data_IF_677249924594
#
_entry.id   IF_677249924594
#
_cell.length_a   1.000
_cell.length_b   1.000
_cell.length_c   1.000
_cell.angle_alpha   90.00
_cell.angle_beta   90.00
_cell.angle_gamma   90.00
#
_symmetry.space_group_name_H-M   'P 1'
#
loop_
_entity.id
_entity.type
_entity.pdbx_description
1 polymer ?
#
# COMPACT_ATOMS: atom_id res chain seq x y z
N UNK A 1 3.26 0.21 9.32
CA UNK A 1 2.86 1.29 8.69
C UNK A 1 2.66 1.87 7.25
N UNK A 2 1.47 2.33 6.98
CA UNK A 2 1.20 2.63 5.60
C UNK A 2 2.57 3.46 5.13
N UNK A 3 2.46 3.45 3.61
CA UNK A 3 3.26 4.09 3.22
C UNK A 3 2.54 5.26 2.22
N UNK A 4 3.43 6.44 2.77
CA UNK A 4 3.35 7.75 1.87
C UNK A 4 2.66 7.75 0.33
N UNK A 5 3.43 7.32 -0.53
CA UNK A 5 3.79 7.59 -1.54
C UNK A 5 2.10 6.04 -2.05
N UNK A 6 2.13 4.58 -1.63
CA UNK A 6 0.93 4.12 -1.98
C UNK A 6 -0.10 4.10 -0.89
N UNK A 7 -0.02 4.94 0.22
CA UNK A 7 -1.18 5.05 0.82
C UNK A 7 -1.54 3.23 2.03
N UNK A 8 -0.57 2.56 1.43
CA UNK A 8 -0.85 0.91 1.95
C UNK A 8 0.01 0.63 2.48
N UNK A 9 0.38 -0.01 3.69
CA UNK A 9 1.07 -0.74 4.10
C UNK A 9 1.78 -1.98 3.23
N UNK A 10 3.13 -2.33 3.20
CA UNK A 10 3.59 -3.61 2.52
C UNK A 10 2.83 -5.14 2.52
N UNK A 11 2.51 -5.40 3.73
CA UNK A 11 1.26 -5.75 3.83
C UNK A 11 0.45 -6.38 3.51
N UNK A 12 -0.15 -5.10 3.62
CA UNK A 12 -1.81 -5.22 2.64
C UNK A 12 -1.66 -4.95 1.37
N UNK A 13 -0.68 -4.81 0.63
CA UNK A 13 -0.34 -4.99 -0.42
C UNK A 13 -0.03 -5.83 -1.22
N UNK A 14 0.58 -7.08 -0.62
CA UNK A 14 0.97 -8.64 -0.32
C UNK A 14 0.00 -9.30 -0.02
N UNK A 15 -1.09 -9.00 0.97
CA UNK A 15 -2.08 -10.14 1.65
C UNK A 15 -3.75 -9.37 1.09
N UNK A 16 -4.03 -8.47 0.73
CA UNK A 16 -4.97 -7.68 0.69
C UNK A 16 -5.56 -7.21 1.92
N UNK A 17 -5.47 -7.88 2.76
CA UNK A 17 -6.13 -7.52 4.42
C UNK A 17 -4.93 -7.30 5.27
N UNK A 18 -5.27 -6.35 6.30
CA UNK A 18 -4.84 -6.31 7.41
C UNK A 18 -4.17 -7.39 8.60
N UNK A 19 -3.09 -8.04 8.53
CA UNK A 19 -2.99 -9.18 8.93
C UNK A 19 -2.70 -9.20 10.61
N UNK A 20 -3.15 -9.85 10.87
CA UNK A 20 -2.86 -10.62 12.57
C UNK A 20 -1.56 -10.07 13.19
N UNK A 21 -1.41 -9.11 13.64
CA UNK A 21 0.05 -8.76 13.96
C UNK A 21 0.18 -9.30 15.52
N UNK A 22 1.12 -9.53 16.73
CA UNK A 22 1.49 -9.82 17.75
C UNK A 22 1.07 -8.62 18.49
N UNK A 23 0.80 -6.85 18.21
CA UNK A 23 -0.42 -6.32 18.65
C UNK A 23 -2.19 -6.38 18.70
N UNK A 24 -1.96 -6.75 17.76
CA UNK A 24 -4.00 -7.72 17.61
C UNK A 24 -3.74 -8.60 18.34
N UNK A 25 -2.85 -9.68 18.44
CA UNK A 25 -2.96 -10.81 19.33
C UNK A 25 -3.63 -10.22 20.41
N UNK A 26 -2.69 -9.63 21.33
CA UNK A 26 -2.29 -9.25 22.77
C UNK A 26 -3.70 -8.39 22.87
N UNK A 27 -4.64 -7.18 21.84
CA UNK A 27 -5.55 -6.78 22.13
C UNK A 27 -6.87 -7.58 22.40
N UNK A 28 -6.89 -8.97 21.83
CA UNK A 28 -7.78 -10.08 21.51
C UNK A 28 -7.83 -10.51 22.45
N UNK A 29 -6.58 -10.79 23.35
CA UNK A 29 -6.07 -11.29 24.73
C UNK A 29 -7.07 -10.54 25.52
N UNK A 30 -6.56 -8.98 25.41
CA UNK A 30 -6.73 -8.60 26.68
C UNK A 30 -8.69 -7.87 26.67
N UNK A 31 -9.41 -7.67 25.43
CA UNK A 31 -10.92 -7.91 24.75
C UNK A 31 -11.66 -8.99 25.29
N UNK A 32 -10.76 -10.12 25.65
CA UNK A 32 -11.74 -11.43 25.27
C UNK A 32 -12.42 -11.77 24.38
N UNK A 33 -12.03 -11.11 22.88
CA UNK A 33 -12.86 -11.06 22.35
C UNK A 33 -12.36 -12.69 21.38
N UNK A 34 -13.45 -13.68 21.53
CA UNK A 34 -13.44 -14.79 20.96
C UNK A 34 -13.58 -14.52 19.24
N UNK A 35 -13.03 -14.87 18.53
CA UNK A 35 -12.46 -14.75 17.20
C UNK A 35 -13.85 -15.86 16.63
N UNK A 36 -14.48 -14.95 16.02
CA UNK A 36 -16.06 -15.45 14.90
C UNK A 36 -15.18 -16.05 14.20
N UNK A 37 -15.28 -17.58 13.95
CA UNK A 37 -14.93 -18.54 12.80
C UNK A 37 -15.57 -17.80 11.86
N UNK A 38 -14.45 -17.52 10.74
CA UNK A 38 -15.21 -16.89 9.36
C UNK A 38 -15.81 -18.17 8.40
N UNK A 39 -17.14 -17.79 8.73
CA UNK A 39 -18.23 -19.03 8.15
C UNK A 39 -17.89 -19.36 6.32
N UNK A 40 -17.54 -18.38 6.05
CA UNK A 40 -17.15 -18.01 4.36
C UNK A 40 -16.64 -19.59 4.15
N UNK A 41 -16.75 -20.19 2.78
CA UNK A 41 -16.47 -21.35 2.18
C UNK A 41 -15.08 -20.69 1.85
N UNK A 42 -14.33 -21.56 1.48
CA UNK A 42 -12.98 -21.26 1.41
C UNK A 42 -12.63 -21.02 -0.20
N UNK A 43 -13.75 -21.33 -0.86
CA UNK A 43 -13.59 -20.75 -2.60
C UNK A 43 -14.01 -19.05 -2.27
N UNK A 44 -15.14 -18.88 -1.80
CA UNK A 44 -16.11 -17.95 -1.46
C UNK A 44 -14.94 -16.57 -1.05
N UNK A 45 -14.00 -17.04 -0.20
CA UNK A 45 -13.09 -16.04 0.39
C UNK A 45 -11.53 -15.83 -0.71
N UNK A 46 -11.56 -16.85 -1.72
CA UNK A 46 -10.27 -16.92 -2.48
C UNK A 46 -10.56 -15.67 -3.48
N UNK A 47 -11.93 -15.73 -3.91
CA UNK A 47 -12.60 -15.15 -5.11
C UNK A 47 -12.47 -13.49 -4.52
N UNK A 48 -13.53 -13.13 -3.25
CA UNK A 48 -13.18 -12.20 -2.52
C UNK A 48 -11.77 -11.57 -2.41
N UNK A 49 -11.00 -11.98 -2.16
CA UNK A 49 -9.59 -11.88 -1.97
C UNK A 49 -8.41 -11.33 -3.54
N UNK A 50 -9.36 -12.16 -4.13
CA UNK A 50 -8.70 -11.53 -5.89
C UNK A 50 -9.13 -10.38 -5.92
N UNK A 51 -10.45 -9.80 -5.64
CA UNK A 51 -10.84 -8.73 -6.33
C UNK A 51 -10.18 -7.71 -5.45
N UNK A 52 -10.32 -7.86 -4.48
CA UNK A 52 -9.80 -6.82 -3.16
C UNK A 52 -8.81 -6.54 -3.58
N UNK A 53 -7.66 -7.52 -3.72
CA UNK A 53 -6.16 -7.04 -3.99
C UNK A 53 -6.13 -6.59 -5.51
N UNK A 54 -6.82 -6.83 -6.38
CA UNK A 54 -6.91 -5.93 -7.45
C UNK A 54 -7.62 -4.46 -7.48
N UNK A 55 -8.46 -4.51 -6.63
CA UNK A 55 -9.28 -3.28 -6.34
C UNK A 55 -7.63 -2.18 -5.52
N UNK A 56 -7.44 -2.34 -4.59
CA UNK A 56 -6.11 -2.19 -3.68
C UNK A 56 -5.09 -1.62 -4.67
N UNK A 57 -4.56 -2.67 -5.71
CA UNK A 57 -3.60 -2.35 -6.40
C UNK A 57 -3.69 -1.23 -7.46
N UNK A 58 -4.88 -0.82 -7.81
CA UNK A 58 -5.36 0.21 -8.66
C UNK A 58 -5.19 1.42 -7.68
N UNK A 59 -6.15 1.07 -6.80
CA UNK A 59 -6.11 2.67 -5.73
C UNK A 59 -4.03 3.01 -5.45
N UNK A 60 -3.54 1.89 -5.14
CA UNK A 60 -1.85 2.40 -4.54
C UNK A 60 -1.21 2.65 -5.99
N UNK A 61 -1.52 2.19 -7.12
CA UNK A 61 -0.93 3.17 -7.98
C UNK A 61 -1.58 4.37 -8.21
N UNK A 62 -2.77 4.71 -8.46
CA UNK A 62 -2.94 6.12 -8.82
C UNK A 62 -2.54 7.26 -7.30
N UNK A 63 -3.09 6.62 -5.99
CA UNK A 63 -1.66 7.36 -5.08
C UNK A 63 -0.64 7.27 -5.54
N UNK A 64 0.44 6.41 -6.05
CA UNK A 64 1.66 6.39 -6.12
C UNK A 64 1.95 7.48 -7.70
N UNK A 65 1.54 7.51 -8.66
CA UNK A 65 1.38 8.45 -9.95
C UNK A 65 1.13 9.98 -8.89
N UNK A 66 -0.03 10.48 -8.14
CA UNK A 66 -0.38 11.39 -7.55
C UNK A 66 0.92 12.04 -7.04
N UNK A 67 1.35 11.08 -5.70
CA UNK A 67 2.71 11.28 -4.81
C UNK A 67 3.98 11.40 -5.58
N UNK A 68 4.08 10.96 -7.10
CA UNK A 68 5.27 11.22 -7.97
C UNK A 68 5.35 12.40 -8.88
N UNK A 69 3.64 12.75 -8.86
CA UNK A 69 3.57 14.09 -9.97
C UNK A 69 4.05 15.66 -8.56
N UNK A 70 3.26 15.48 -7.55
CA UNK A 70 3.98 16.30 -6.28
C UNK A 70 5.28 16.21 -5.91
N UNK A 71 6.13 15.21 -6.04
CA UNK A 71 7.77 15.15 -5.66
C UNK A 71 8.19 15.54 -7.02
N UNK A 72 7.82 15.23 -7.66
CA UNK A 72 8.44 15.81 -9.18
C UNK A 72 8.29 17.70 -9.40
N UNK A 73 7.22 17.93 -8.81
CA UNK A 73 7.03 19.53 -8.84
C UNK A 73 7.59 19.84 -8.17
N UNK A 74 7.61 18.93 -6.24
CA UNK A 74 8.82 20.14 -5.89
C UNK A 74 10.04 20.22 -5.83
N UNK A 75 10.96 18.85 -6.41
CA UNK A 75 12.30 18.71 -6.90
C UNK A 75 12.59 19.53 -7.94
N UNK A 76 11.78 19.71 -8.83
CA UNK A 76 12.26 20.47 -10.34
C UNK A 76 11.82 22.31 -9.61
N UNK A 77 11.53 22.57 -8.64
CA UNK A 77 11.40 23.88 -8.61
C UNK A 77 13.03 25.07 -8.40
N UNK A 78 14.01 24.30 -7.61
CA UNK A 78 15.14 24.25 -7.82
C UNK A 78 16.25 23.54 -8.99
N UNK A 79 15.69 23.00 -10.01
CA UNK A 79 16.57 21.89 -10.88
C UNK A 79 16.91 23.41 -11.96
N UNK A 80 17.43 23.06 -12.44
CA UNK A 80 18.21 23.72 -13.87
C UNK A 80 18.25 22.97 -14.98
N UNK A 81 17.27 23.39 -16.45
CA UNK A 81 17.72 22.48 -17.64
C UNK A 81 19.48 22.75 -17.64
N UNK A 82 19.85 21.14 -17.86
CA UNK A 82 21.25 21.23 -18.37
C UNK A 82 21.38 20.29 -19.66
N UNK A 83 22.19 21.32 -20.95
CA UNK A 83 22.58 20.52 -21.97
C UNK A 83 23.73 20.48 -22.14
N UNK A 84 24.79 19.26 -22.16
CA UNK A 84 25.54 19.18 -21.99
C UNK A 84 26.38 18.80 -23.55
N UNK A 85 27.57 19.86 -23.84
CA UNK A 85 28.06 19.63 -25.34
C UNK A 85 29.52 18.77 -25.18
N UNK A 86 29.52 18.51 -26.05
CA UNK A 86 30.94 17.66 -26.63
C UNK A 86 32.10 18.44 -25.97
N UNK A 87 32.45 18.32 -25.08
CA UNK A 87 33.85 18.87 -24.08
C UNK A 87 33.55 19.21 -22.97
N UNK A 88 32.25 19.77 -22.57
CA UNK A 88 31.83 19.78 -21.25
C UNK A 88 32.32 18.45 -20.08
N UNK A 89 33.40 18.80 -19.27
CA UNK A 89 33.64 17.84 -17.91
C UNK A 89 32.56 18.39 -16.79
#
# INVERSE_FOLDING_TARGET
IPSDRTGFSAFELLYGRAVRGPLSVLRDLWEDTSIEDDERTHYQYVLELRDKLSQCAKIAAQNADISNTKYKAYFDVKSQDRQFIPGDE
#
